data_IF_157999185010
#
_entry.id   IF_157999185010
#
_cell.length_a   1.000
_cell.length_b   1.000
_cell.length_c   1.000
_cell.angle_alpha   90.00
_cell.angle_beta   90.00
_cell.angle_gamma   90.00
#
_symmetry.space_group_name_H-M   'P 1'
#
loop_
_entity.id
_entity.type
_entity.pdbx_description
1 polymer ?
#
# COMPACT_ATOMS: atom_id res chain seq x y z
N UNK A 1 13.30 -7.15 -24.81
CA UNK A 1 12.29 -7.67 -25.62
C UNK A 1 12.94 -7.24 -27.32
N UNK A 2 12.21 -5.98 -27.43
CA UNK A 2 12.71 -6.14 -29.14
C UNK A 2 15.10 -6.44 -29.47
N UNK A 3 15.08 -5.89 -28.58
CA UNK A 3 16.92 -5.86 -28.93
C UNK A 3 17.36 -7.58 -28.72
N UNK A 4 16.75 -8.13 -28.06
CA UNK A 4 17.23 -9.64 -27.95
C UNK A 4 16.32 -10.76 -28.65
N UNK A 5 14.66 -10.35 -29.04
CA UNK A 5 14.28 -11.30 -30.11
C UNK A 5 13.88 -10.78 -31.01
N UNK A 6 14.19 -9.82 -32.07
CA UNK A 6 14.09 -8.94 -32.69
C UNK A 6 11.91 -8.58 -33.18
N UNK A 7 11.74 -8.66 -31.81
CA UNK A 7 10.26 -8.25 -32.02
C UNK A 7 10.23 -6.77 -32.30
N UNK A 8 9.26 -6.67 -32.75
CA UNK A 8 8.86 -5.14 -32.84
C UNK A 8 8.55 -4.38 -31.38
N UNK A 9 9.20 -3.24 -31.26
CA UNK A 9 8.72 -2.09 -30.59
C UNK A 9 7.40 -1.50 -30.37
N UNK A 10 6.59 -2.02 -29.67
CA UNK A 10 4.97 -1.27 -30.00
C UNK A 10 5.09 0.43 -29.80
N UNK A 11 5.95 1.11 -30.71
CA UNK A 11 5.81 2.18 -30.74
C UNK A 11 4.31 3.01 -30.17
N UNK A 12 3.37 2.77 -31.64
CA UNK A 12 2.24 4.00 -31.88
C UNK A 12 1.47 3.27 -30.47
N UNK A 13 1.33 1.93 -30.02
CA UNK A 13 0.51 1.70 -28.95
C UNK A 13 0.88 2.19 -27.22
N UNK A 14 2.35 2.37 -27.27
CA UNK A 14 2.98 3.21 -26.23
C UNK A 14 2.62 4.89 -26.39
N UNK A 15 2.76 5.37 -28.11
CA UNK A 15 2.51 6.89 -27.74
C UNK A 15 1.38 6.98 -27.63
N UNK A 16 0.25 6.42 -27.90
CA UNK A 16 -0.87 6.55 -27.99
C UNK A 16 -1.32 6.98 -26.28
N UNK A 17 -1.14 5.62 -25.57
CA UNK A 17 -1.21 5.40 -23.98
C UNK A 17 -0.56 6.71 -23.54
N UNK A 18 0.83 7.32 -23.79
CA UNK A 18 1.27 8.53 -23.72
C UNK A 18 0.69 9.99 -23.86
N UNK A 19 0.02 10.12 -24.95
CA UNK A 19 -1.04 11.23 -25.20
C UNK A 19 -2.31 10.98 -24.14
N UNK A 20 -2.79 9.48 -23.95
CA UNK A 20 -3.71 9.37 -22.91
C UNK A 20 -3.64 10.23 -21.55
N UNK A 21 -1.91 9.40 -20.94
CA UNK A 21 -2.11 9.65 -19.85
C UNK A 21 -1.78 11.47 -19.54
N UNK A 22 -1.12 12.37 -20.47
CA UNK A 22 -0.93 13.52 -20.49
C UNK A 22 -2.10 14.39 -20.58
N UNK A 23 -2.73 14.19 -21.34
CA UNK A 23 -4.32 14.50 -21.35
C UNK A 23 -5.23 14.86 -20.01
N UNK A 24 -4.96 13.16 -19.54
CA UNK A 24 -5.51 13.25 -18.23
C UNK A 24 -4.81 13.84 -17.22
N UNK A 25 -3.33 14.21 -17.23
CA UNK A 25 -2.44 14.92 -16.11
C UNK A 25 -3.08 16.37 -16.34
N UNK A 26 -4.06 17.05 -16.81
CA UNK A 26 -4.37 18.36 -17.14
C UNK A 26 -4.90 18.55 -15.45
N UNK A 27 -4.66 19.88 -14.88
CA UNK A 27 -4.98 20.29 -13.41
C UNK A 27 -5.86 19.76 -12.87
N UNK A 28 -7.25 20.17 -13.69
CA UNK A 28 -8.54 20.14 -13.11
C UNK A 28 -8.67 18.38 -13.06
N UNK A 29 -8.41 17.69 -14.14
CA UNK A 29 -8.70 16.31 -14.67
C UNK A 29 -7.75 15.43 -12.68
N UNK A 30 -6.36 15.91 -12.52
CA UNK A 30 -5.71 15.52 -11.74
C UNK A 30 -6.09 15.23 -10.69
N UNK A 31 -6.68 16.49 -10.45
CA UNK A 31 -7.16 17.09 -8.69
C UNK A 31 -8.19 16.81 -8.31
N UNK A 32 -9.35 16.28 -9.22
CA UNK A 32 -10.30 15.81 -8.54
C UNK A 32 -11.51 17.10 -9.15
N UNK A 33 -11.21 17.78 -9.84
CA UNK A 33 -12.18 19.47 -9.29
C UNK A 33 -13.58 19.28 -11.01
N UNK A 34 -13.16 18.68 -11.80
CA UNK A 34 -13.99 18.34 -12.49
C UNK A 34 -15.74 17.55 -11.91
N UNK A 35 -16.69 17.90 -12.95
CA UNK A 35 -17.77 17.32 -12.58
C UNK A 35 -18.01 15.58 -12.98
N UNK A 36 -18.76 14.81 -12.47
CA UNK A 36 -18.78 13.28 -12.68
C UNK A 36 -18.91 12.76 -14.04
N UNK A 37 -19.17 13.94 -15.19
CA UNK A 37 -19.37 13.70 -16.67
C UNK A 37 -18.04 13.57 -16.92
N UNK A 38 -17.27 14.49 -16.85
CA UNK A 38 -16.21 14.88 -17.80
C UNK A 38 -15.03 13.55 -16.30
N UNK A 39 -15.14 13.07 -15.42
CA UNK A 39 -14.60 12.47 -15.08
C UNK A 39 -14.23 10.43 -15.75
N UNK A 40 -15.97 10.60 -15.72
CA UNK A 40 -16.25 9.52 -16.88
C UNK A 40 -15.62 9.11 -18.10
N UNK A 41 -15.55 10.33 -19.14
CA UNK A 41 -14.66 10.28 -20.12
C UNK A 41 -13.16 10.01 -19.76
N UNK A 42 -12.60 10.55 -18.56
CA UNK A 42 -11.37 10.52 -18.11
C UNK A 42 -10.86 9.08 -18.19
N UNK A 43 -12.08 8.61 -16.87
CA UNK A 43 -12.05 6.68 -16.97
C UNK A 43 -11.28 6.00 -17.98
N UNK A 44 -11.77 6.51 -19.31
CA UNK A 44 -11.84 6.16 -20.67
C UNK A 44 -10.71 5.66 -21.45
N UNK A 45 -10.18 6.88 -20.63
CA UNK A 45 -8.59 7.33 -21.48
C UNK A 45 -7.69 6.85 -20.84
N UNK A 46 -7.62 6.69 -19.48
CA UNK A 46 -7.05 6.24 -18.44
C UNK A 46 -7.02 4.76 -18.82
N UNK A 47 -8.26 4.34 -18.91
CA UNK A 47 -8.22 2.66 -18.29
C UNK A 47 -7.66 1.78 -19.96
N UNK A 48 -7.14 2.87 -21.22
CA UNK A 48 -7.18 2.62 -22.54
C UNK A 48 -5.66 2.69 -21.97
N UNK A 49 -4.66 3.50 -21.64
CA UNK A 49 -3.69 3.70 -21.50
C UNK A 49 -3.26 2.63 -20.15
N UNK A 50 -3.97 2.48 -19.46
CA UNK A 50 -3.56 1.19 -18.89
C UNK A 50 -3.47 -0.17 -19.33
N UNK A 51 -4.56 0.03 -20.08
CA UNK A 51 -4.02 -1.76 -21.20
C UNK A 51 -3.34 -1.50 -22.16
N UNK A 52 -2.60 -0.67 -23.05
CA UNK A 52 -2.00 -0.54 -23.97
C UNK A 52 -0.88 -0.81 -22.89
N UNK A 53 -0.68 -0.22 -22.16
CA UNK A 53 0.72 -0.10 -21.46
C UNK A 53 1.18 -1.44 -20.62
N UNK A 54 -0.12 -2.01 -20.21
CA UNK A 54 0.26 -3.46 -19.54
C UNK A 54 0.12 -4.52 -20.65
N UNK A 55 -0.67 -4.23 -21.60
CA UNK A 55 -0.54 -5.42 -22.69
C UNK A 55 1.36 -5.30 -23.63
N UNK A 56 1.61 -4.32 -23.47
CA UNK A 56 2.88 -4.11 -24.07
C UNK A 56 4.03 -4.73 -23.15
N UNK A 57 3.99 -4.48 -21.61
CA UNK A 57 4.55 -5.26 -21.26
C UNK A 57 4.59 -6.71 -20.82
N UNK A 58 3.25 -7.19 -20.72
CA UNK A 58 2.66 -8.56 -20.67
C UNK A 58 3.29 -9.32 -21.38
N UNK A 59 3.09 -8.94 -23.04
CA UNK A 59 3.79 -9.37 -24.13
C UNK A 59 5.24 -9.36 -23.78
N UNK A 60 6.18 -8.66 -23.83
CA UNK A 60 7.29 -8.38 -23.65
C UNK A 60 7.89 -8.79 -22.83
N UNK A 61 7.41 -9.15 -21.52
CA UNK A 61 7.99 -10.55 -20.47
C UNK A 61 7.43 -11.66 -20.53
N UNK A 62 6.39 -11.79 -21.38
CA UNK A 62 6.39 -13.64 -22.21
C UNK A 62 7.53 -13.95 -22.75
N UNK A 63 7.41 -12.79 -23.48
CA UNK A 63 8.58 -13.02 -24.98
C UNK A 63 10.30 -13.19 -24.25
N UNK A 64 10.34 -12.35 -23.34
CA UNK A 64 11.80 -12.76 -22.40
C UNK A 64 11.71 -13.75 -21.84
N UNK A 65 10.70 -14.06 -21.38
CA UNK A 65 10.56 -15.26 -20.38
C UNK A 65 10.93 -16.38 -21.05
N UNK A 66 10.48 -17.01 -22.58
CA UNK A 66 10.73 -17.94 -23.45
C UNK A 66 12.53 -18.47 -23.08
N UNK A 67 13.24 -17.78 -23.57
CA UNK A 67 14.56 -17.64 -23.57
C UNK A 67 15.21 -17.92 -22.00
N UNK A 68 14.28 -18.70 -21.45
CA UNK A 68 14.94 -19.10 -19.94
C UNK A 68 14.26 -20.30 -19.70
N UNK A 69 14.97 -21.31 -19.09
CA UNK A 69 14.55 -22.69 -19.12
C UNK A 69 13.84 -22.69 -17.50
N UNK A 70 13.06 -22.12 -17.16
CA UNK A 70 12.44 -22.09 -15.76
C UNK A 70 10.30 -21.77 -15.61
N UNK A 71 9.90 -22.46 -14.42
CA UNK A 71 9.04 -22.33 -14.29
C UNK A 71 8.51 -20.91 -14.54
N UNK A 72 8.91 -19.94 -13.81
CA UNK A 72 8.52 -18.28 -13.27
C UNK A 72 10.29 -17.59 -13.46
N UNK A 73 9.71 -16.64 -13.96
CA UNK A 73 10.45 -15.81 -13.85
C UNK A 73 10.80 -14.49 -13.37
N UNK A 74 11.48 -14.06 -12.30
CA UNK A 74 11.03 -12.93 -11.61
C UNK A 74 12.09 -11.75 -12.12
N UNK A 75 11.32 -10.45 -12.59
CA UNK A 75 12.07 -9.14 -13.45
C UNK A 75 12.10 -8.00 -12.35
N UNK A 76 12.72 -7.68 -12.25
CA UNK A 76 13.46 -6.30 -11.60
C UNK A 76 13.54 -5.20 -12.83
N UNK A 77 12.88 -4.48 -12.76
CA UNK A 77 13.11 -3.20 -13.67
C UNK A 77 13.82 -1.86 -13.17
N UNK A 78 14.17 -2.36 -11.47
CA UNK A 78 14.67 -0.59 -11.05
C UNK A 78 16.65 -0.95 -11.42
N UNK A 79 16.84 0.36 -11.66
CA UNK A 79 18.71 0.60 -11.47
C UNK A 79 19.22 0.28 -10.03
N UNK A 80 19.04 -0.82 -9.87
CA UNK A 80 19.07 -1.37 -8.59
C UNK A 80 18.96 -2.58 -7.64
N UNK A 81 19.65 -3.35 -7.26
CA UNK A 81 19.19 -4.74 -6.59
C UNK A 81 18.47 -4.78 -6.19
N UNK A 82 17.71 -5.99 -6.12
CA UNK A 82 16.18 -5.49 -4.74
C UNK A 82 16.12 -7.09 -4.57
N UNK A 83 16.04 -6.99 -2.99
CA UNK A 83 15.83 -8.13 -2.49
C UNK A 83 13.53 -7.89 -1.74
N UNK A 84 13.39 -8.90 -1.96
CA UNK A 84 11.64 -8.39 -1.67
C UNK A 84 10.64 -9.83 -1.97
N UNK A 85 9.52 -9.88 -1.26
CA UNK A 85 8.53 -11.02 -1.14
C UNK A 85 7.93 -11.09 -2.69
N UNK A 86 7.87 -11.96 -3.39
CA UNK A 86 6.79 -12.08 -4.89
C UNK A 86 5.91 -12.67 -4.70
N UNK A 87 4.64 -12.38 -5.21
CA UNK A 87 3.79 -13.80 -5.57
C UNK A 87 3.21 -13.65 -6.76
N UNK A 88 3.01 -15.23 -7.33
CA UNK A 88 2.82 -15.27 -8.55
C UNK A 88 0.96 -15.70 -8.40
N UNK A 89 0.01 -15.54 -9.61
CA UNK A 89 -1.04 -16.02 -9.17
C UNK A 89 -1.51 -16.87 -10.79
N UNK A 90 -2.25 -18.08 -10.11
CA UNK A 90 -1.61 -19.68 -10.89
C UNK A 90 -3.24 -19.82 -11.31
N UNK A 91 -3.68 -20.08 -12.71
CA UNK A 91 -4.76 -20.44 -13.16
C UNK A 91 -5.48 -22.00 -12.62
N UNK A 92 -4.39 -22.80 -12.34
CA UNK A 92 -5.15 -24.01 -11.62
C UNK A 92 -3.99 -23.93 -10.20
N UNK A 93 -4.54 -24.36 -9.14
CA UNK A 93 -4.24 -24.72 -7.97
C UNK A 93 -2.58 -25.61 -7.89
N UNK A 94 -1.55 -25.26 -7.17
CA UNK A 94 -0.80 -26.02 -7.19
C UNK A 94 -0.22 -26.60 -5.58
N UNK A 95 0.46 -27.51 -5.76
CA UNK A 95 1.08 -28.24 -4.52
C UNK A 95 2.55 -28.77 -4.85
N UNK A 96 3.74 -28.48 -4.25
CA UNK A 96 4.89 -28.29 -3.91
C UNK A 96 5.25 -27.44 -3.89
N UNK A 97 6.76 -27.84 -4.36
CA UNK A 97 7.77 -26.66 -3.80
C UNK A 97 8.18 -25.46 -4.85
N UNK A 98 9.09 -24.49 -4.60
CA UNK A 98 9.37 -23.56 -5.58
C UNK A 98 11.30 -23.90 -4.99
N UNK A 99 12.16 -23.82 -6.21
CA UNK A 99 13.31 -24.42 -6.51
C UNK A 99 14.19 -22.94 -6.66
N UNK A 100 15.22 -22.26 -6.49
CA UNK A 100 15.49 -21.36 -7.08
C UNK A 100 16.70 -21.93 -8.48
N UNK A 101 17.55 -20.70 -8.46
CA UNK A 101 17.94 -20.81 -10.00
C UNK A 101 19.56 -21.64 -9.73
N UNK A 102 20.01 -21.65 -8.28
CA UNK A 102 21.03 -22.24 -7.80
C UNK A 102 20.46 -23.94 -7.24
N UNK A 103 19.37 -24.34 -7.73
CA UNK A 103 18.69 -25.83 -7.29
C UNK A 103 18.46 -25.84 -6.09
N UNK A 104 18.21 -24.76 -5.12
CA UNK A 104 18.05 -25.09 -3.47
C UNK A 104 16.10 -24.61 -3.08
N UNK A 105 15.47 -25.46 -2.40
CA UNK A 105 14.46 -24.85 -1.97
C UNK A 105 14.33 -23.40 -1.44
N UNK A 106 13.61 -22.80 -1.63
CA UNK A 106 12.82 -21.42 -0.88
C UNK A 106 11.95 -21.55 0.24
N UNK A 107 11.49 -20.88 1.02
CA UNK A 107 10.21 -21.06 1.42
C UNK A 107 9.13 -20.72 0.74
N UNK A 108 8.14 -21.63 0.59
CA UNK A 108 6.76 -20.96 -0.04
C UNK A 108 5.55 -20.65 0.50
N UNK A 109 4.86 -19.96 0.73
CA UNK A 109 3.23 -19.74 1.46
C UNK A 109 2.52 -19.49 -0.04
N UNK A 110 1.67 -20.90 0.35
CA UNK A 110 0.44 -21.01 -0.50
C UNK A 110 -0.85 -20.25 0.02
N UNK A 111 -1.46 -19.40 -0.89
CA UNK A 111 -2.79 -18.93 -0.41
C UNK A 111 -3.84 -19.22 -1.71
N UNK A 112 -5.20 -19.07 -1.18
CA UNK A 112 -6.56 -18.98 -2.22
C UNK A 112 -6.71 -20.48 -2.71
N UNK A 113 -6.33 -21.53 -1.84
CA UNK A 113 -6.12 -23.15 -2.27
C UNK A 113 -4.82 -24.01 -3.57
N UNK A 114 -3.87 -22.52 -3.53
CA UNK A 114 -2.69 -23.32 -3.99
C UNK A 114 -3.12 -21.90 -5.53
N UNK A 115 -4.18 -21.37 -5.78
CA UNK A 115 -3.86 -20.79 -6.32
C UNK A 115 -3.12 -19.57 -6.51
N UNK A 116 -2.43 -19.40 -4.98
CA UNK A 116 -1.30 -18.08 -5.14
C UNK A 116 -0.14 -18.67 -4.68
N UNK A 117 0.90 -18.29 -5.18
CA UNK A 117 1.88 -19.17 -4.36
C UNK A 117 3.41 -17.22 -4.09
N UNK A 118 3.49 -17.56 -3.25
CA UNK A 118 4.08 -16.07 -2.28
C UNK A 118 5.65 -16.85 -1.63
N UNK A 119 6.75 -16.26 -2.42
CA UNK A 119 8.16 -16.52 -1.32
C UNK A 119 9.32 -15.35 -1.29
N UNK A 120 10.23 -15.01 -0.82
CA UNK A 120 11.28 -14.14 -0.75
C UNK A 120 11.80 -14.18 -2.33
N UNK A 121 12.46 -13.43 -3.13
CA UNK A 121 13.36 -13.11 -4.04
C UNK A 121 14.38 -12.41 -4.03
N UNK A 122 15.86 -13.08 -3.03
CA UNK A 122 16.76 -12.55 -2.98
C UNK A 122 17.53 -11.79 -4.29
N UNK A 123 17.90 -10.81 -3.49
CA UNK A 123 19.07 -10.53 -4.42
C UNK A 123 18.61 -10.36 -6.35
N UNK A 124 17.53 -9.94 -6.63
CA UNK A 124 17.25 -9.63 -8.59
C UNK A 124 18.32 -8.70 -8.62
N UNK A 125 18.85 -8.48 -9.47
CA UNK A 125 19.89 -7.65 -10.52
C UNK A 125 19.33 -6.66 -10.33
N UNK A 126 20.04 -5.40 -10.48
CA UNK A 126 19.40 -4.12 -11.24
C UNK A 126 18.92 -4.37 -13.11
N UNK A 127 17.53 -4.05 -13.35
CA UNK A 127 17.46 -4.51 -14.95
C UNK A 127 17.74 -5.75 -15.19
N UNK A 128 17.45 -6.67 -14.51
CA UNK A 128 17.89 -7.90 -14.39
C UNK A 128 16.45 -8.86 -13.78
N UNK A 129 17.10 -10.07 -13.64
CA UNK A 129 16.21 -10.93 -13.43
C UNK A 129 16.64 -12.06 -12.41
N UNK A 130 15.53 -13.25 -11.83
CA UNK A 130 16.09 -14.53 -11.03
C UNK A 130 15.30 -15.30 -11.76
N UNK A 131 15.72 -16.98 -11.90
CA UNK A 131 14.68 -17.73 -12.27
C UNK A 131 14.32 -18.88 -11.19
N UNK A 132 13.50 -19.42 -11.18
CA UNK A 132 13.01 -20.50 -10.42
C UNK A 132 11.95 -21.54 -10.86
N UNK A 133 12.24 -22.55 -10.97
CA UNK A 133 11.29 -23.90 -10.84
C UNK A 133 10.13 -24.21 -9.91
N UNK A 134 9.21 -24.56 -10.51
CA UNK A 134 7.94 -25.03 -9.63
C UNK A 134 7.68 -26.59 -9.82
N UNK A 135 7.90 -27.22 -8.88
CA UNK A 135 8.55 -28.88 -8.91
C UNK A 135 7.41 -29.31 -7.94
N UNK A 136 6.56 -29.57 -8.77
CA UNK A 136 5.03 -31.04 -8.12
C UNK A 136 5.45 -31.69 -6.67
N UNK A 137 4.60 -31.53 -5.86
CA UNK A 137 4.63 -32.85 -5.09
C UNK A 137 3.97 -32.25 -3.55
N UNK A 138 4.11 -32.63 -2.54
CA UNK A 138 3.69 -31.97 -1.64
C UNK A 138 2.26 -30.36 -1.25
N UNK A 139 1.51 -30.73 -0.46
CA UNK A 139 1.19 -29.44 -0.67
C UNK A 139 1.57 -28.65 0.12
N UNK A 140 2.08 -27.18 -0.47
CA UNK A 140 2.72 -26.01 -0.13
C UNK A 140 2.16 -25.45 1.22
N UNK A 141 3.48 -24.87 2.26
CA UNK A 141 2.65 -24.35 3.49
C UNK A 141 1.94 -23.85 3.35
N UNK A 142 0.43 -22.67 3.79
CA UNK A 142 -0.02 -22.53 4.24
C UNK A 142 -0.02 -21.51 5.74
N UNK A 143 -0.71 -20.12 5.55
CA UNK A 143 -0.67 -19.63 7.24
C UNK A 143 -1.53 -20.42 8.22
N UNK A 144 -0.76 -20.36 9.30
CA UNK A 144 -0.74 -21.48 10.37
C UNK A 144 -1.63 -20.52 11.31
N UNK A 145 -2.59 -20.81 12.27
CA UNK A 145 -3.07 -19.64 13.57
C UNK A 145 -1.57 -19.69 14.32
N UNK A 146 -1.76 -18.38 14.78
CA UNK A 146 -0.76 -17.83 15.55
C UNK A 146 -1.44 -17.63 16.82
N UNK A 147 -1.49 -17.22 18.25
CA UNK A 147 -2.01 -17.02 19.38
C UNK A 147 -1.40 -15.83 19.97
N UNK A 148 -1.99 -15.15 20.08
CA UNK A 148 -1.75 -13.56 20.50
C UNK A 148 -2.19 -12.34 19.36
N UNK A 149 -1.56 -11.19 19.76
CA UNK A 149 -1.67 -10.23 19.20
C UNK A 149 -0.16 -9.43 18.67
N UNK A 150 0.61 -10.26 18.47
CA UNK A 150 1.90 -9.81 18.48
C UNK A 150 2.73 -10.39 17.25
N UNK A 151 3.55 -9.57 16.43
CA UNK A 151 4.25 -10.36 15.32
C UNK A 151 5.51 -9.54 15.05
N UNK A 152 6.40 -10.73 14.68
CA UNK A 152 8.27 -10.50 14.58
C UNK A 152 8.76 -11.07 13.40
N UNK A 153 9.85 -10.10 12.80
CA UNK A 153 10.86 -10.60 11.97
C UNK A 153 12.17 -10.38 12.85
N UNK A 154 13.32 -10.35 11.84
CA UNK A 154 14.60 -9.75 12.60
C UNK A 154 14.98 -8.18 12.44
N UNK A 155 13.84 -7.57 11.74
CA UNK A 155 13.85 -5.90 12.46
C UNK A 155 12.87 -5.43 13.00
N UNK A 156 11.72 -5.91 13.34
CA UNK A 156 10.84 -5.25 14.01
C UNK A 156 9.94 -6.50 15.25
N UNK A 157 9.27 -5.80 16.34
CA UNK A 157 7.70 -6.58 16.31
C UNK A 157 6.97 -5.50 16.37
N UNK A 158 5.92 -5.94 16.41
CA UNK A 158 4.66 -5.29 16.10
C UNK A 158 3.71 -5.89 17.13
N UNK A 159 3.02 -5.06 17.92
CA UNK A 159 1.90 -5.67 18.45
C UNK A 159 0.49 -4.77 18.59
N UNK A 160 -0.76 -5.26 18.43
CA UNK A 160 -1.44 -4.80 17.87
C UNK A 160 -2.74 -4.42 19.35
N UNK A 161 -3.62 -3.73 19.86
CA UNK A 161 -4.02 -3.78 20.62
C UNK A 161 -6.01 -3.74 20.55
N UNK A 162 -6.74 -4.73 20.46
CA UNK A 162 -7.58 -5.13 20.20
C UNK A 162 -8.89 -4.13 21.03
N UNK A 163 -8.33 -3.73 22.31
CA UNK A 163 -9.33 -2.63 22.86
C UNK A 163 -9.28 -1.38 22.15
N UNK A 164 -8.20 -0.68 21.57
CA UNK A 164 -8.49 0.08 20.91
C UNK A 164 -8.13 0.02 19.62
N UNK A 165 -9.44 -0.88 18.86
CA UNK A 165 -9.90 -0.84 17.21
C UNK A 165 -9.08 -1.49 16.63
N UNK A 166 -7.80 -2.34 17.45
CA UNK A 166 -6.45 -3.33 16.83
C UNK A 166 -5.42 -2.47 16.11
N UNK A 167 -5.52 -1.12 16.91
CA UNK A 167 -4.57 -0.36 16.62
C UNK A 167 -2.50 -0.52 16.62
N UNK A 168 -2.10 -0.41 16.42
CA UNK A 168 -0.70 -1.16 16.42
C UNK A 168 0.03 -0.02 18.03
N UNK A 169 0.26 -0.77 19.04
CA UNK A 169 0.15 -0.27 20.40
C UNK A 169 1.87 -0.09 20.35
N UNK A 170 2.39 -0.88 19.77
CA UNK A 170 4.04 -1.09 19.76
C UNK A 170 4.74 -1.19 18.37
N UNK A 171 5.80 -0.82 17.91
CA UNK A 171 6.32 -0.78 16.67
C UNK A 171 7.74 -0.81 17.19
N UNK A 172 8.23 -2.12 17.19
CA UNK A 172 9.58 -1.58 18.23
C UNK A 172 10.53 -1.88 16.96
N UNK A 173 12.15 -1.22 16.72
CA UNK A 173 13.18 -1.39 15.71
C UNK A 173 14.48 -1.33 16.30
N UNK A 174 15.32 -2.05 16.54
CA UNK A 174 16.49 -1.48 17.04
C UNK A 174 16.47 -1.15 18.61
N UNK A 175 15.74 -1.41 18.80
CA UNK A 175 15.79 -1.24 20.66
C UNK A 175 14.68 0.08 20.63
N UNK A 176 14.45 0.76 19.17
CA UNK A 176 13.32 2.04 19.88
C UNK A 176 11.87 1.47 19.39
N UNK A 177 11.27 2.48 20.31
CA UNK A 177 9.59 2.52 19.95
C UNK A 177 9.44 3.25 19.46
N UNK A 178 8.47 2.87 18.11
CA UNK A 178 8.51 4.08 17.03
C UNK A 178 7.03 4.53 17.03
N UNK A 179 5.90 3.98 18.02
CA UNK A 179 4.60 4.66 18.29
C UNK A 179 4.68 5.50 19.53
N UNK A 180 4.07 6.61 19.53
CA UNK A 180 3.99 7.47 21.05
C UNK A 180 4.02 6.93 21.93
N UNK A 181 4.64 7.44 23.41
CA UNK A 181 3.33 6.52 24.65
C UNK A 181 1.66 6.98 24.05
N UNK A 182 1.26 6.26 24.67
CA UNK A 182 -0.33 6.49 25.08
C UNK A 182 -0.75 5.84 23.62
N UNK A 183 -0.52 6.20 22.64
CA UNK A 183 -1.06 6.65 21.36
C UNK A 183 -1.39 4.82 20.41
N UNK A 184 -1.85 4.90 19.66
CA UNK A 184 -2.13 4.01 18.51
C UNK A 184 -1.43 4.27 17.25
N UNK A 185 -0.94 3.33 16.37
CA UNK A 185 -0.18 3.40 14.67
C UNK A 185 -1.35 3.04 14.10
N UNK A 186 -1.49 2.59 12.71
CA UNK A 186 -2.55 2.11 12.34
C UNK A 186 -3.82 2.53 11.93
N UNK A 187 -4.05 4.04 12.94
CA UNK A 187 -5.17 4.34 13.21
C UNK A 187 -5.79 5.08 12.28
N UNK A 188 -7.22 4.35 12.00
CA UNK A 188 -8.29 5.07 11.33
C UNK A 188 -9.35 5.83 11.99
N UNK A 189 -9.23 7.60 11.30
CA UNK A 189 -9.72 9.10 11.69
C UNK A 189 -10.22 9.17 10.71
N UNK A 190 -11.86 9.53 10.63
CA UNK A 190 -12.64 10.09 10.09
C UNK A 190 -12.86 11.23 10.27
N UNK A 191 -12.53 12.29 9.25
CA UNK A 191 -13.33 13.68 10.09
C UNK A 191 -14.74 13.91 9.20
N UNK A 192 -15.59 14.94 10.04
CA UNK A 192 -16.36 15.45 9.13
C UNK A 192 -15.86 16.58 8.49
N UNK A 193 -16.35 16.95 7.34
CA UNK A 193 -16.16 17.98 6.71
C UNK A 193 -17.12 18.81 5.88
N UNK A 194 -17.36 19.93 5.66
CA UNK A 194 -18.01 21.15 4.83
C UNK A 194 -18.06 20.31 3.66
N UNK A 195 -19.57 20.75 2.97
CA UNK A 195 -19.85 20.28 1.23
C UNK A 195 -18.88 21.20 0.50
N UNK A 196 -19.53 22.39 0.91
CA UNK A 196 -18.18 23.21 0.21
C UNK A 196 -17.47 24.32 1.31
N UNK A 197 -16.19 25.33 0.78
CA UNK A 197 -15.70 25.92 1.64
C UNK A 197 -16.45 27.38 2.32
N UNK A 198 -16.65 27.42 3.82
CA UNK A 198 -17.43 28.42 4.30
C UNK A 198 -17.90 29.71 3.89
N UNK A 199 -16.68 30.30 3.04
CA UNK A 199 -16.35 31.53 2.58
C UNK A 199 -16.33 31.33 0.89
N UNK A 200 -15.53 30.58 0.57
CA UNK A 200 -15.12 30.72 -0.98
C UNK A 200 -16.76 29.85 -1.76
N UNK A 201 -17.34 28.89 -0.96
CA UNK A 201 -18.17 28.37 -1.92
C UNK A 201 -17.41 26.85 -2.81
N UNK A 202 -16.65 26.79 -2.90
CA UNK A 202 -15.83 26.09 -3.90
C UNK A 202 -15.39 24.72 -2.33
N UNK A 203 -16.16 23.48 -3.10
CA UNK A 203 -15.83 22.61 -2.38
C UNK A 203 -14.62 21.06 -3.07
N UNK A 204 -14.53 21.16 -4.00
CA UNK A 204 -13.96 19.80 -4.44
C UNK A 204 -12.29 20.06 -4.31
N UNK A 205 -11.85 21.34 -4.44
CA UNK A 205 -10.39 21.64 -3.91
C UNK A 205 -9.75 21.73 -3.01
N UNK A 206 -10.73 21.52 -1.84
CA UNK A 206 -9.89 22.10 -0.93
C UNK A 206 -10.95 20.85 0.09
N UNK A 207 -9.57 20.28 1.12
CA UNK A 207 -9.62 19.61 2.30
C UNK A 207 -10.77 20.31 3.63
N UNK A 208 -11.84 20.48 3.99
CA UNK A 208 -12.53 20.81 4.51
C UNK A 208 -12.79 20.66 5.98
N UNK A 209 -12.50 20.06 6.67
CA UNK A 209 -12.62 19.85 7.97
C UNK A 209 -13.34 20.57 8.69
N UNK A 210 -14.24 20.35 9.57
CA UNK A 210 -15.16 21.06 10.66
C UNK A 210 -14.98 20.64 12.45
N UNK A 211 -13.98 20.30 12.27
CA UNK A 211 -14.05 19.97 14.21
C UNK A 211 -13.70 18.45 14.82
N UNK A 212 -15.26 17.76 14.35
CA UNK A 212 -15.32 16.85 14.67
C UNK A 212 -14.74 15.22 14.05
N UNK A 213 -13.90 14.55 14.86
CA UNK A 213 -12.93 13.76 14.71
C UNK A 213 -13.78 12.70 15.08
N UNK A 214 -14.00 11.09 14.68
CA UNK A 214 -14.04 9.65 15.19
C UNK A 214 -13.02 8.44 14.66
N UNK A 215 -12.20 8.26 15.90
CA UNK A 215 -11.07 7.54 15.38
C UNK A 215 -11.74 5.93 15.58
N UNK A 216 -10.70 4.54 14.88
CA UNK A 216 -11.15 3.60 15.25
C UNK A 216 -10.89 2.76 16.48
N UNK A 217 -9.82 3.60 17.14
CA UNK A 217 -9.08 3.93 18.82
C UNK A 217 -10.22 3.39 19.55
N UNK A 218 -11.35 4.24 19.78
CA UNK A 218 -12.69 4.75 20.75
C UNK A 218 -13.45 3.41 20.84
N UNK A 219 -13.17 1.86 19.99
CA UNK A 219 -13.93 0.64 20.54
C UNK A 219 -12.76 -0.19 20.22
N UNK A 220 -13.14 -1.33 20.45
CA UNK A 220 -12.29 -3.09 20.68
C UNK A 220 -12.96 -2.67 19.00
N UNK A 221 -11.91 -3.55 18.47
CA UNK A 221 -11.78 -4.32 17.17
C UNK A 221 -12.68 -6.00 17.65
N UNK A 222 -13.59 -6.18 16.37
CA UNK A 222 -13.87 -7.25 16.23
C UNK A 222 -13.84 -8.17 16.63
N UNK A 223 -12.03 -8.32 15.87
CA UNK A 223 -11.43 -9.54 16.32
C UNK A 223 -10.15 -9.29 15.44
N UNK A 224 -9.14 -9.87 16.18
CA UNK A 224 -8.01 -9.94 15.76
C UNK A 224 -7.90 -11.09 15.74
N UNK A 225 -6.81 -11.59 14.78
CA UNK A 225 -6.47 -13.06 14.15
C UNK A 225 -4.68 -12.90 13.93
N UNK A 226 -4.04 -13.65 14.89
CA UNK A 226 -2.44 -13.60 14.19
C UNK A 226 -2.42 -15.27 13.10
N UNK A 227 -1.36 -15.15 12.66
CA UNK A 227 -0.71 -16.35 11.89
C UNK A 227 0.47 -15.68 11.65
N UNK A 228 1.49 -17.32 11.24
CA UNK A 228 2.20 -17.54 11.23
C UNK A 228 2.53 -18.48 10.08
N UNK A 229 3.99 -18.32 9.01
CA UNK A 229 4.39 -19.56 7.79
C UNK A 229 5.92 -19.45 8.18
N UNK A 230 6.41 -19.49 7.77
CA UNK A 230 8.17 -19.98 7.10
C UNK A 230 8.34 -18.52 6.56
N UNK A 231 7.28 -18.03 5.75
CA UNK A 231 8.04 -16.52 5.00
C UNK A 231 7.54 -15.81 5.93
N UNK A 232 6.86 -15.65 7.18
CA UNK A 232 6.85 -14.52 7.96
C UNK A 232 5.51 -14.41 9.19
N UNK A 233 5.09 -13.70 9.70
CA UNK A 233 3.90 -13.32 10.65
C UNK A 233 2.95 -11.85 10.47
N UNK A 234 1.64 -12.44 10.82
CA UNK A 234 0.48 -12.37 10.04
C UNK A 234 -0.59 -11.59 11.08
N UNK A 235 -0.46 -9.84 11.36
CA UNK A 235 -2.09 -9.77 12.06
C UNK A 235 -3.12 -9.57 11.01
N UNK A 236 -4.19 -9.72 11.29
CA UNK A 236 -5.31 -9.18 10.58
C UNK A 236 -6.95 -9.14 11.70
N UNK A 237 -6.97 -7.57 11.35
CA UNK A 237 -7.76 -7.22 12.44
C UNK A 237 -9.16 -6.48 11.22
N UNK A 238 -10.17 -7.18 12.09
CA UNK A 238 -11.14 -6.27 11.72
C UNK A 238 -12.13 -5.69 12.76
N UNK A 239 -12.65 -4.30 12.46
CA UNK A 239 -13.13 -3.68 13.19
C UNK A 239 -14.42 -2.61 12.44
N UNK A 240 -14.83 -1.73 13.04
CA UNK A 240 -15.53 -0.56 12.79
C UNK A 240 -15.62 0.84 12.99
N UNK A 241 -16.14 1.62 12.27
CA UNK A 241 -16.25 2.86 13.28
C UNK A 241 -17.83 2.88 13.42
N UNK A 242 -18.38 2.87 14.41
CA UNK A 242 -19.87 2.62 14.57
C UNK A 242 -20.72 3.81 13.14
N UNK A 243 -21.75 3.14 12.89
CA UNK A 243 -22.29 3.83 11.78
C UNK A 243 -21.41 4.98 10.64
N UNK A 244 -20.10 4.66 10.66
CA UNK A 244 -19.36 5.20 9.90
C UNK A 244 -18.54 4.48 8.72
N UNK A 245 -18.42 3.08 8.80
CA UNK A 245 -17.57 2.22 7.77
C UNK A 245 -17.11 1.00 8.73
N UNK A 246 -16.84 -0.05 8.12
CA UNK A 246 -16.25 -1.75 8.45
C UNK A 246 -14.74 -1.41 8.01
N UNK A 247 -13.82 -1.86 8.56
CA UNK A 247 -12.58 -2.09 8.16
C UNK A 247 -12.07 -3.82 8.25
N UNK A 248 -11.05 -4.23 7.55
CA UNK A 248 -10.21 -5.20 7.45
C UNK A 248 -8.90 -4.64 7.35
N UNK A 249 -8.28 -5.05 8.71
CA UNK A 249 -6.18 -4.40 8.58
C UNK A 249 -5.46 -5.44 8.57
N UNK A 250 -5.04 -5.62 7.26
CA UNK A 250 -3.73 -7.03 7.68
C UNK A 250 -2.40 -6.51 7.52
N UNK A 251 -1.68 -6.86 8.40
CA UNK A 251 -0.23 -6.25 9.05
C UNK A 251 0.61 -7.78 8.75
N UNK A 252 1.70 -7.30 7.81
CA UNK A 252 2.75 -8.43 7.39
C UNK A 252 3.94 -8.49 7.85
N UNK A 253 4.83 -8.75 8.52
CA UNK A 253 6.51 -8.98 8.97
C UNK A 253 6.50 -10.38 8.24
N UNK A 254 7.25 -10.05 7.10
CA UNK A 254 7.76 -11.06 6.17
C UNK A 254 9.45 -10.81 6.58
N UNK A 255 9.92 -12.36 6.72
CA UNK A 255 10.75 -12.81 7.47
C UNK A 255 12.40 -12.44 6.09
N UNK A 256 13.19 -11.41 6.59
CA UNK A 256 14.04 -10.76 5.41
C UNK A 256 13.75 -9.54 4.45
N UNK A 257 13.04 -9.09 5.18
CA UNK A 257 12.37 -7.99 4.87
C UNK A 257 11.98 -6.73 5.73
N UNK A 258 12.68 -5.31 5.87
CA UNK A 258 12.57 -4.24 5.92
C UNK A 258 11.73 -3.10 6.22
N UNK A 259 10.74 -4.01 6.15
CA UNK A 259 9.33 -3.04 6.53
C UNK A 259 8.19 -3.67 6.80
N UNK A 260 7.30 -3.12 7.23
CA UNK A 260 5.60 -3.82 7.58
C UNK A 260 4.72 -3.43 6.47
N UNK A 261 4.26 -4.75 5.90
CA UNK A 261 3.41 -4.58 4.88
C UNK A 261 2.07 -3.90 5.59
N UNK A 262 1.50 -3.12 5.32
CA UNK A 262 -0.30 -2.51 5.84
C UNK A 262 -0.92 -2.59 4.72
N UNK A 263 -2.25 -3.70 5.05
CA UNK A 263 -3.16 -3.30 3.76
C UNK A 263 -4.12 -3.02 4.65
N UNK A 264 -5.09 -1.56 4.03
CA UNK A 264 -6.70 -1.69 4.55
C UNK A 264 -7.59 -1.71 3.79
N UNK A 265 -8.26 -2.37 4.07
CA UNK A 265 -9.94 -2.60 3.31
C UNK A 265 -10.88 -1.67 4.15
N UNK A 266 -11.71 -1.34 3.39
CA UNK A 266 -12.42 -0.36 4.18
C UNK A 266 -13.96 -0.40 3.15
N UNK A 267 -14.93 -1.15 4.18
CA UNK A 267 -16.23 -1.44 3.97
C UNK A 267 -17.34 -0.24 4.16
N UNK A 268 -18.71 -0.07 3.64
CA UNK A 268 -19.49 0.68 3.95
C UNK A 268 -19.46 2.15 3.62
N UNK A 269 -17.91 2.76 3.61
CA UNK A 269 -17.76 4.10 3.51
C UNK A 269 -18.45 4.65 1.85
N UNK A 270 -20.03 5.24 2.31
CA UNK A 270 -20.70 5.33 1.76
C UNK A 270 -21.60 6.99 1.44
N UNK A 271 -21.15 7.28 2.46
CA UNK A 271 -21.72 8.78 3.34
C UNK A 271 -20.79 9.79 1.78
N UNK A 272 -21.09 11.22 2.61
CA UNK A 272 -20.55 12.14 2.29
C UNK A 272 -20.29 13.31 3.16
N UNK A 273 -19.39 14.10 2.55
CA UNK A 273 -18.18 15.36 3.48
C UNK A 273 -17.45 14.56 4.91
N UNK A 274 -16.68 13.39 4.30
CA UNK A 274 -16.16 13.14 5.18
C UNK A 274 -14.83 12.52 4.72
N UNK A 275 -13.52 13.20 5.71
CA UNK A 275 -12.08 12.57 5.20
C UNK A 275 -11.45 11.50 5.81
N UNK A 276 -11.72 10.55 4.89
CA UNK A 276 -10.67 9.25 6.01
C UNK A 276 -9.41 9.34 6.27
N UNK A 277 -8.42 9.65 7.00
CA UNK A 277 -7.31 9.00 7.51
C UNK A 277 -6.75 7.92 7.80
N UNK A 278 -5.42 7.88 7.67
CA UNK A 278 -4.62 7.13 8.64
C UNK A 278 -3.67 7.66 8.87
N UNK A 279 -3.44 7.10 10.68
CA UNK A 279 -2.51 7.80 11.55
C UNK A 279 -1.65 7.02 12.02
N UNK A 280 -0.25 7.50 12.12
CA UNK A 280 0.86 7.01 12.71
C UNK A 280 1.83 8.28 13.53
N UNK A 281 1.27 8.26 14.86
CA UNK A 281 2.26 8.30 15.67
C UNK A 281 3.68 8.49 16.34
N UNK A 282 4.53 8.93 14.77
CA UNK A 282 6.24 8.72 15.23
C UNK A 282 6.48 9.61 16.03
N UNK A 283 7.31 9.24 17.14
CA UNK A 283 8.05 9.77 18.22
C UNK A 283 9.23 10.55 18.05
N UNK A 284 9.35 11.65 16.92
CA UNK A 284 10.90 11.17 16.24
C UNK A 284 11.11 12.98 16.71
N UNK A 285 11.72 13.16 17.73
CA UNK A 285 12.13 14.36 18.52
C UNK A 285 13.12 15.43 17.17
N UNK A 286 12.62 16.49 16.94
CA UNK A 286 12.86 17.56 16.49
C UNK A 286 13.06 16.97 14.40
N UNK A 287 12.18 16.12 14.39
CA UNK A 287 12.53 15.82 12.87
C UNK A 287 11.31 16.79 12.39
N UNK A 288 11.67 17.21 10.99
CA UNK A 288 10.89 17.92 9.63
C UNK A 288 10.42 16.43 8.77
N UNK A 289 9.38 16.76 8.70
CA UNK A 289 8.41 16.26 7.58
C UNK A 289 8.81 15.90 6.11
N UNK A 290 8.98 15.40 5.55
CA UNK A 290 9.54 15.23 4.51
C UNK A 290 8.74 14.25 3.18
N UNK A 291 8.62 14.75 2.03
CA UNK A 291 7.68 13.94 1.31
C UNK A 291 8.09 14.44 -0.71
N UNK A 292 8.10 13.01 -0.92
CA UNK A 292 8.47 12.82 -1.98
C UNK A 292 8.00 13.54 -3.54
N UNK A 293 8.54 14.44 -4.18
CA UNK A 293 7.70 14.86 -5.45
C UNK A 293 8.49 15.07 -6.52
N UNK A 294 7.89 15.74 -7.69
CA UNK A 294 8.55 15.39 -9.29
C UNK A 294 10.34 15.38 -9.16
N UNK A 295 10.64 14.14 -8.87
CA UNK A 295 12.17 14.00 -8.58
C UNK A 295 12.84 15.31 -7.86
N UNK A 296 12.24 14.89 -6.78
CA UNK A 296 12.79 16.02 -5.45
C UNK A 296 12.04 15.38 -4.36
N UNK A 297 12.98 15.71 -2.62
CA UNK A 297 12.35 15.58 -1.35
C UNK A 297 12.40 16.75 -1.07
N UNK A 298 11.09 16.96 -0.57
CA UNK A 298 10.86 18.82 0.14
C UNK A 298 10.73 18.46 1.60
N UNK A 299 11.46 19.36 2.18
CA UNK A 299 10.68 19.58 3.62
C UNK A 299 9.91 20.49 3.37
N UNK A 300 8.68 20.04 5.08
CA UNK A 300 7.93 21.45 5.30
C UNK A 300 7.64 21.03 6.72
N UNK A 301 6.72 22.41 7.42
CA UNK A 301 6.58 22.18 8.63
C UNK A 301 5.35 21.15 8.68
N UNK A 302 5.12 20.69 9.74
CA UNK A 302 4.10 20.02 10.67
C UNK A 302 2.74 20.62 9.97
N UNK A 303 1.71 20.33 9.44
CA UNK A 303 0.28 20.40 9.34
C UNK A 303 -0.10 21.15 10.39
N UNK A 304 -1.11 21.67 10.34
CA UNK A 304 -2.39 21.80 11.10
C UNK A 304 -3.48 21.50 11.47
N UNK A 305 -3.29 20.49 11.89
CA UNK A 305 -4.79 19.40 11.80
C UNK A 305 -5.68 19.19 12.99
N UNK A 306 -5.15 19.88 13.96
CA UNK A 306 -5.80 19.79 15.20
C UNK A 306 -5.84 20.89 15.82
N UNK A 307 -7.03 21.49 16.45
CA UNK A 307 -6.57 22.91 17.17
C UNK A 307 -5.99 22.35 18.56
N UNK A 308 -4.90 23.58 19.08
CA UNK A 308 -3.80 23.21 19.64
C UNK A 308 -4.75 22.69 21.26
N UNK A 309 -3.88 21.37 22.11
CA UNK A 309 -4.57 21.09 23.02
C UNK A 309 -6.50 20.31 22.83
N UNK A 310 -6.34 20.18 22.03
CA UNK A 310 -7.91 19.36 21.26
C UNK A 310 -7.65 18.07 20.47
N UNK A 311 -8.44 16.90 20.69
CA UNK A 311 -8.80 15.41 20.10
C UNK A 311 -9.24 16.39 18.65
N UNK A 312 -9.93 17.42 18.67
CA UNK A 312 -10.78 18.12 17.30
C UNK A 312 -9.69 18.58 16.46
N UNK A 313 -10.27 18.43 14.99
CA UNK A 313 -9.97 18.63 13.60
C UNK A 313 -9.62 20.44 13.98
N UNK A 314 -8.70 21.14 13.21
CA UNK A 314 -9.34 22.12 12.91
C UNK A 314 -10.74 22.56 12.21
N UNK A 315 -11.04 23.76 12.36
CA UNK A 315 -12.34 24.07 11.79
C UNK A 315 -12.18 25.17 10.59
N UNK A 316 -12.44 24.76 9.42
CA UNK A 316 -11.67 25.70 8.35
C UNK A 316 -12.87 27.32 8.02
N UNK A 317 -13.80 27.33 8.39
CA UNK A 317 -14.73 28.11 8.85
C UNK A 317 -13.94 29.35 9.98
N UNK A 318 -12.83 28.99 10.43
CA UNK A 318 -12.19 29.41 11.04
C UNK A 318 -10.82 30.23 10.84
N UNK A 319 -10.07 28.22 10.14
CA UNK A 319 -8.81 28.23 9.67
C UNK A 319 -9.11 28.05 8.39
N UNK A 320 -9.00 29.08 7.25
CA UNK A 320 -9.51 28.86 5.76
C UNK A 320 -8.59 28.00 5.02
N UNK A 321 -7.31 27.56 5.76
CA UNK A 321 -6.57 26.38 4.65
C UNK A 321 -6.05 25.16 6.00
N UNK A 322 -5.98 24.44 5.20
CA UNK A 322 -5.34 22.97 6.47
C UNK A 322 -3.58 22.96 5.39
N UNK A 323 -2.14 22.37 5.88
CA UNK A 323 -1.39 22.66 5.70
C UNK A 323 -0.78 21.36 5.36
N UNK A 324 -1.72 20.73 4.30
CA UNK A 324 -1.43 19.16 4.05
C UNK A 324 -0.45 18.95 3.30
N UNK A 325 0.04 18.16 3.35
CA UNK A 325 1.52 17.91 2.62
C UNK A 325 1.17 16.92 1.17
N UNK A 326 1.04 17.24 0.01
CA UNK A 326 1.09 16.21 -0.74
C UNK A 326 2.24 15.27 -1.06
N UNK A 327 2.39 14.19 -1.02
CA UNK A 327 3.28 12.96 -1.67
C UNK A 327 2.88 11.75 -3.01
N UNK A 328 4.04 12.26 -3.40
CA UNK A 328 3.92 11.34 -4.53
C UNK A 328 3.68 10.01 -4.63
N UNK A 329 4.78 9.51 -3.67
CA UNK A 329 5.34 7.66 -3.59
C UNK A 329 5.45 7.61 -2.51
N UNK A 330 6.44 8.29 -1.21
CA UNK A 330 6.20 8.38 0.16
C UNK A 330 6.53 9.65 0.50
N UNK A 331 6.25 9.41 2.05
CA UNK A 331 6.80 10.83 3.08
C UNK A 331 7.09 10.05 4.53
N UNK A 332 7.63 10.46 4.99
CA UNK A 332 8.31 10.26 6.44
C UNK A 332 8.89 11.29 7.15
N UNK A 333 9.91 11.03 8.23
CA UNK A 333 10.22 12.14 9.06
C UNK A 333 11.90 12.40 8.94
N UNK A 334 12.70 13.04 8.83
CA UNK A 334 14.10 13.24 8.42
C UNK A 334 14.36 13.94 9.60
#
# INVERSE_FOLDING_TARGET
>A
AALLTGATYPEAALAKAWVQLAYGAHHDAITGSESDQVYLDLLTGWRDAWQLGRTARDNALTLLSTAVDASVVVWNPLSHNRSDVVTVRLDQPFAGRVVDDDGADVPVLAEHDGHSLTWFARDVPSLGWRSYRLVPGEPAPIWEPLDGNRIGNEHYTLEVDAARGGGVRSLAAGGRELIADGRVGNELAVYEEYPAHPTAGEGPWHLLPKGPVVTSSRQSATSVHGYRSDLGERLVVIGEIAGVLRYTQTLTLWRGVNRVDCRTAVDDFVGEDRLLRLRWPCPVPGAMPVSEVGDAVIGRGFGLLHAPGSGESVDTAVFPYTLDNPAYGWFGLS
#
